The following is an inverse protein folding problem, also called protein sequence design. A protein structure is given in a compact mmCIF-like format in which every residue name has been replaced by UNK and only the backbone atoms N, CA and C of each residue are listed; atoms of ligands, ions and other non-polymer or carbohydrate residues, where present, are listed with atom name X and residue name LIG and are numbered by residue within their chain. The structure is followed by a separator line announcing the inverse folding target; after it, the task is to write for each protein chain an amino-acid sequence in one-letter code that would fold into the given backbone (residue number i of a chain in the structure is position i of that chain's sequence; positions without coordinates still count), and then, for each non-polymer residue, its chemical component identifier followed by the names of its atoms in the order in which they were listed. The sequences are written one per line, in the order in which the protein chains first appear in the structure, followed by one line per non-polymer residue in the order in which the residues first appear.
data_IF_749519379149
#
_entry.id   IF_749519379149
#
_cell.length_a   1.000
_cell.length_b   1.000
_cell.length_c   1.000
_cell.angle_alpha   90.00
_cell.angle_beta   90.00
_cell.angle_gamma   90.00
#
_symmetry.space_group_name_H-M   'P 1'
#
loop_
_entity.id
_entity.type
_entity.pdbx_description
1 polymer ?
#
# COMPACT_ATOMS: atom_id res chain seq x y z
N UNK A 1 -16.01 -1.85 -1.51
CA UNK A 1 -14.83 -1.94 -2.92
C UNK A 1 -13.16 -1.98 -2.03
N UNK A 2 -12.31 -2.50 -2.87
CA UNK A 2 -11.24 -2.50 -2.20
C UNK A 2 -10.55 -1.56 -1.56
N UNK A 3 -10.53 -0.08 -2.10
CA UNK A 3 -10.23 1.29 -1.17
C UNK A 3 -11.34 1.89 -0.89
N UNK A 4 -11.78 1.26 0.17
CA UNK A 4 -13.37 1.49 0.65
C UNK A 4 -12.86 2.61 2.09
N UNK A 5 -13.28 3.55 1.94
CA UNK A 5 -12.88 4.62 3.45
C UNK A 5 -11.56 5.40 3.29
N UNK A 6 -11.13 5.44 2.26
CA UNK A 6 -9.79 5.57 2.14
C UNK A 6 -10.45 7.78 1.52
N UNK A 7 -9.20 8.40 2.27
CA UNK A 7 -9.51 9.53 1.96
C UNK A 7 -8.93 10.23 -0.01
N UNK A 8 -9.64 11.25 -0.22
CA UNK A 8 -9.89 11.07 -1.73
C UNK A 8 -8.08 11.86 -1.69
N UNK A 9 -7.53 12.53 -1.16
CA UNK A 9 -5.85 12.38 -0.95
C UNK A 9 -5.13 11.35 -1.30
N UNK A 10 -5.52 10.21 -0.60
CA UNK A 10 -5.10 9.11 -0.70
C UNK A 10 -5.32 8.16 -2.34
N UNK A 11 -6.62 8.39 -2.62
CA UNK A 11 -6.92 7.77 -3.54
C UNK A 11 -6.01 8.62 -4.70
N UNK A 12 -5.75 9.58 -5.05
CA UNK A 12 -5.24 10.58 -5.95
C UNK A 12 -3.61 10.08 -5.59
N UNK A 13 -3.04 9.95 -4.65
CA UNK A 13 -1.77 9.34 -4.31
C UNK A 13 -1.77 8.34 -5.28
N UNK A 14 -2.29 7.26 -4.67
CA UNK A 14 -2.16 5.63 -5.73
C UNK A 14 -2.44 5.87 -7.18
N UNK A 15 -3.69 6.41 -7.38
CA UNK A 15 -3.43 6.73 -8.74
C UNK A 15 -2.19 7.16 -8.86
N UNK A 16 -2.05 8.26 -8.95
CA UNK A 16 -0.53 8.58 -9.12
C UNK A 16 0.72 7.80 -9.05
N UNK A 17 0.45 7.12 -8.37
CA UNK A 17 1.37 6.08 -8.07
C UNK A 17 1.45 4.85 -8.83
N UNK A 18 0.34 4.33 -9.42
CA UNK A 18 -0.20 3.45 -10.18
C UNK A 18 0.04 4.05 -11.62
N UNK A 19 -0.44 4.96 -12.17
CA UNK A 19 -0.29 5.41 -13.42
C UNK A 19 2.00 5.26 -13.90
N UNK A 20 2.68 6.19 -12.56
CA UNK A 20 3.79 6.21 -12.65
C UNK A 20 4.72 5.04 -12.51
N UNK A 21 3.69 3.66 -12.46
CA UNK A 21 4.35 2.31 -12.64
C UNK A 21 3.93 1.77 -13.96
N UNK A 22 3.42 2.43 -14.99
CA UNK A 22 3.03 2.07 -15.98
C UNK A 22 1.80 1.87 -16.52
N UNK A 23 0.60 1.69 -15.52
CA UNK A 23 -0.56 1.47 -15.57
C UNK A 23 -1.67 3.58 -15.81
N UNK A 24 -1.23 3.62 -17.04
CA UNK A 24 -1.69 5.07 -17.66
C UNK A 24 -3.13 5.27 -17.48
N UNK A 25 -4.26 4.36 -17.38
CA UNK A 25 -5.61 3.96 -17.35
C UNK A 25 -6.33 4.68 -15.61
N UNK A 26 -5.40 4.83 -14.80
CA UNK A 26 -5.56 4.76 -13.14
C UNK A 26 -6.19 5.96 -12.68
N UNK A 27 -6.92 6.02 -12.56
CA UNK A 27 -7.94 7.42 -11.97
C UNK A 27 -8.00 7.20 -10.36
N UNK A 28 -8.04 8.18 -9.50
CA UNK A 28 -8.88 8.14 -7.57
C UNK A 28 -9.66 7.08 -8.08
N UNK A 29 -10.54 7.01 -8.98
CA UNK A 29 -11.81 6.77 -9.10
C UNK A 29 -12.06 5.22 -9.32
N UNK A 30 -11.03 5.30 -10.39
CA UNK A 30 -11.45 4.39 -10.99
C UNK A 30 -9.90 3.49 -11.11
N UNK A 31 -9.86 2.39 -10.91
CA UNK A 31 -8.48 1.66 -10.84
C UNK A 31 -7.72 1.02 -12.15
N UNK A 32 -6.42 0.54 -12.02
CA UNK A 32 -6.14 -0.19 -10.72
C UNK A 32 -5.34 1.11 -9.69
N UNK A 33 -5.66 0.00 -8.72
CA UNK A 33 -4.33 0.78 -7.68
C UNK A 33 -3.28 0.19 -7.25
N UNK A 34 -1.92 0.84 -6.80
CA UNK A 34 -1.04 0.25 -6.27
C UNK A 34 -0.79 0.66 -5.40
N UNK A 35 -1.00 -0.03 -3.96
CA UNK A 35 -0.75 0.17 -2.71
C UNK A 35 0.81 0.42 -2.05
N UNK A 36 1.48 0.97 -2.01
CA UNK A 36 3.07 0.67 -1.59
C UNK A 36 3.31 0.84 0.08
N UNK A 37 4.60 0.57 0.61
CA UNK A 37 4.75 0.23 1.88
C UNK A 37 5.49 1.66 2.19
N UNK A 38 5.75 2.48 1.62
CA UNK A 38 6.37 3.87 2.37
C UNK A 38 5.04 4.61 3.04
N UNK A 39 5.55 5.22 4.04
CA UNK A 39 5.03 5.94 4.92
C UNK A 39 3.37 6.76 4.37
N UNK A 40 3.94 7.55 3.58
CA UNK A 40 2.46 7.98 2.90
C UNK A 40 1.35 6.73 2.72
N UNK A 41 1.61 6.08 2.14
CA UNK A 41 0.59 5.18 1.22
C UNK A 41 0.23 3.93 2.59
N UNK A 42 1.18 3.85 3.40
CA UNK A 42 1.16 2.64 4.71
C UNK A 42 -0.13 3.32 5.75
N UNK A 43 0.34 4.45 6.06
CA UNK A 43 -0.60 5.25 7.09
C UNK A 43 -1.59 5.67 6.82
N UNK A 44 -1.95 5.82 5.42
CA UNK A 44 -3.40 6.52 5.08
C UNK A 44 -3.98 4.87 4.89
N UNK A 45 -3.67 4.02 4.64
CA UNK A 45 -4.21 2.28 4.76
C UNK A 45 -4.68 2.00 6.02
N UNK A 46 -3.60 2.55 6.96
CA UNK A 46 -3.93 2.08 8.04
C UNK A 46 -4.84 3.20 8.77
N UNK A 47 -5.13 4.07 8.86
CA UNK A 47 -5.93 5.24 9.36
C UNK A 47 -7.47 5.09 8.56
N UNK A 48 -7.42 4.95 7.55
CA UNK A 48 -8.91 5.25 7.24
C UNK A 48 -10.01 3.78 6.11
N UNK A 49 -9.12 2.84 6.09
CA UNK A 49 -9.81 1.93 5.18
C UNK A 49 -10.86 1.03 5.85
N UNK A 50 -11.82 1.14 5.33
CA UNK A 50 -12.85 0.14 6.10
C UNK A 50 -12.80 -1.29 5.72
N UNK A 51 -11.44 -1.36 4.52
CA UNK A 51 -11.87 -2.91 4.60
C UNK A 51 -10.53 -3.68 5.53
N UNK A 52 -11.24 -4.12 6.38
CA UNK A 52 -10.20 -5.25 7.51
C UNK A 52 -9.22 -6.02 6.61
N UNK A 53 -10.17 -6.75 5.58
CA UNK A 53 -8.62 -7.60 4.82
C UNK A 53 -7.77 -7.28 4.53
N UNK A 54 -7.49 -5.90 3.82
CA UNK A 54 -6.91 -4.67 2.99
C UNK A 54 -5.88 -4.09 4.23
N UNK A 55 -6.52 -3.90 5.59
CA UNK A 55 -5.80 -3.80 6.18
C UNK A 55 -4.97 -4.50 6.79
N UNK A 56 -5.35 -5.85 7.35
CA UNK A 56 -4.22 -6.99 7.70
C UNK A 56 -3.26 -7.23 6.67
N UNK A 57 -3.57 -7.39 5.33
CA UNK A 57 -2.57 -7.76 4.46
C UNK A 57 -1.69 -6.65 4.34
N UNK A 58 -1.63 -5.22 3.95
CA UNK A 58 -0.76 -4.47 4.43
C UNK A 58 -0.01 -3.93 5.56
N UNK A 59 -0.24 -4.87 6.81
CA UNK A 59 0.02 -4.92 7.99
C UNK A 59 1.19 -5.82 8.01
N UNK A 60 0.85 -6.65 7.27
CA UNK A 60 2.01 -8.01 7.80
C UNK A 60 2.80 -7.97 6.66
N UNK A 61 2.28 -7.17 5.33
CA UNK A 61 3.51 -6.47 4.40
C UNK A 61 4.45 -5.62 5.04
N UNK A 62 3.99 -4.74 6.02
CA UNK A 62 4.59 -4.05 6.32
C UNK A 62 5.53 -4.66 7.52
N UNK A 63 5.21 -4.90 8.53
CA UNK A 63 5.97 -5.78 9.47
C UNK A 63 7.05 -6.88 9.90
N UNK A 64 6.35 -7.24 8.28
CA UNK A 64 7.79 -8.38 7.56
C UNK A 64 8.47 -7.85 6.69
N UNK A 65 8.86 -6.65 6.32
CA UNK A 65 10.00 -6.13 5.21
C UNK A 65 11.30 -6.88 5.38
N UNK A 66 12.25 -7.22 4.94
CA UNK A 66 13.60 -7.36 5.07
C UNK A 66 13.22 -8.66 6.59
N UNK A 67 12.75 -9.25 6.13
CA UNK A 67 12.40 -10.53 7.17
C UNK A 67 12.79 -12.00 6.52
N UNK A 68 12.75 -12.22 5.44
CA UNK A 68 12.91 -13.43 4.39
C UNK A 68 13.90 -13.49 3.48
N UNK A 69 14.27 -14.60 2.98
CA UNK A 69 14.54 -14.41 1.70
C UNK A 69 15.89 -13.74 1.46
N UNK A 70 16.45 -13.21 0.36
CA UNK A 70 17.45 -12.47 0.09
C UNK A 70 17.54 -10.81 0.67
N UNK A 71 16.71 -10.40 0.93
CA UNK A 71 17.04 -9.25 1.61
C UNK A 71 16.24 -9.69 3.26
N UNK A 72 16.57 -10.46 3.53
CA UNK A 72 16.36 -10.61 5.49
C UNK A 72 17.42 -9.90 6.40
N UNK A 73 17.45 -9.42 7.17
CA UNK A 73 18.27 -8.63 8.03
C UNK A 73 18.44 -9.48 9.15
N UNK A 74 17.84 -10.31 9.78
CA UNK A 74 17.75 -11.41 10.61
C UNK A 74 19.35 -11.60 11.12
N UNK A 75 20.08 -12.17 9.65
CA UNK A 75 21.23 -12.35 10.44
C UNK A 75 22.56 -11.47 10.33
N UNK A 76 21.98 -10.08 10.11
CA UNK A 76 23.02 -9.02 10.15
C UNK A 76 22.74 -8.25 11.65
N UNK A 77 21.61 -8.55 12.03
CA UNK A 77 21.63 -8.06 13.45
C UNK A 77 21.57 -8.63 14.68
N UNK A 78 21.65 -10.06 14.65
CA UNK A 78 22.05 -11.45 15.42
C UNK A 78 23.46 -12.18 15.02
#
# INVERSE_FOLDING_TARGET
KKIDGLPATALGLVAQTTVSKGHENATAENGPWMITLDAPSFISIMQHTRNCALHEEVYRAYITRASSGDLDNTPIIN
#
